data_IF_583088056548
#
_entry.id   IF_583088056548
#
_cell.length_a   1.000
_cell.length_b   1.000
_cell.length_c   1.000
_cell.angle_alpha   90.00
_cell.angle_beta   90.00
_cell.angle_gamma   90.00
#
_symmetry.space_group_name_H-M   'P 1'
#
loop_
_entity.id
_entity.type
_entity.pdbx_description
1 polymer ?
#
# COMPACT_ATOMS: atom_id res chain seq x y z
N UNK A 1 21.62 15.43 -7.73
CA UNK A 1 21.10 15.29 -7.02
C UNK A 1 19.80 14.39 -6.74
N UNK A 2 19.44 13.51 -7.88
CA UNK A 2 18.39 12.47 -7.22
C UNK A 2 19.36 11.27 -6.63
N UNK A 3 20.10 11.24 -7.30
CA UNK A 3 21.02 10.00 -6.39
C UNK A 3 21.50 10.11 -5.03
N UNK A 4 21.80 11.34 -4.66
CA UNK A 4 22.19 12.15 -3.44
C UNK A 4 21.13 12.14 -2.30
N UNK A 5 19.80 11.88 -3.17
CA UNK A 5 18.13 11.78 -2.22
C UNK A 5 17.86 11.14 -2.30
N UNK A 6 18.24 9.57 -2.91
CA UNK A 6 18.05 8.39 -2.91
C UNK A 6 19.23 7.50 -1.75
N UNK A 7 20.72 8.14 -1.45
CA UNK A 7 20.92 7.70 -0.56
C UNK A 7 20.94 8.34 0.51
N UNK A 8 20.03 9.64 0.68
CA UNK A 8 19.76 9.73 1.92
C UNK A 8 18.27 9.46 2.53
N UNK A 9 17.34 8.89 2.20
CA UNK A 9 16.21 8.48 2.08
C UNK A 9 15.70 6.77 1.36
N UNK A 10 17.03 5.69 0.81
CA UNK A 10 16.49 4.53 0.87
C UNK A 10 16.37 3.88 1.81
N UNK A 11 17.41 3.94 3.26
CA UNK A 11 17.20 3.16 4.55
C UNK A 11 15.78 3.40 5.32
N UNK A 12 14.80 4.94 4.83
CA UNK A 12 13.83 4.84 5.73
C UNK A 12 12.72 4.53 4.71
N UNK A 13 12.86 3.54 3.58
CA UNK A 13 12.19 3.21 3.27
C UNK A 13 12.15 1.20 3.13
N UNK A 14 10.67 1.06 3.78
CA UNK A 14 10.67 -0.75 3.28
C UNK A 14 9.67 -1.19 2.36
N UNK A 15 9.35 -2.52 2.56
CA UNK A 15 8.78 -3.33 1.99
C UNK A 15 7.89 -4.24 2.80
N UNK A 16 6.54 -3.80 2.59
CA UNK A 16 5.88 -4.82 3.04
C UNK A 16 5.29 -6.20 2.46
N UNK A 17 5.60 -7.51 3.26
CA UNK A 17 5.10 -8.89 2.21
C UNK A 17 4.68 -9.79 2.98
N UNK A 18 2.99 -9.64 2.15
CA UNK A 18 1.91 -10.14 3.09
C UNK A 18 1.85 -11.36 3.04
N UNK A 19 1.98 -12.84 3.41
CA UNK A 19 1.92 -13.84 3.64
C UNK A 19 0.32 -14.74 4.05
N UNK A 20 -0.08 -15.65 3.09
CA UNK A 20 -0.99 -15.99 3.30
C UNK A 20 -0.79 -17.08 4.48
N UNK A 21 -1.83 -18.05 5.17
CA UNK A 21 -1.06 -19.34 5.89
C UNK A 21 -0.54 -20.45 5.49
N UNK A 22 -0.59 -20.65 3.76
CA UNK A 22 0.35 -21.35 3.46
C UNK A 22 2.04 -21.16 2.61
N UNK A 23 2.23 -19.75 3.50
CA UNK A 23 3.62 -18.97 3.24
C UNK A 23 3.67 -18.89 2.00
N UNK A 24 2.19 -18.38 0.84
CA UNK A 24 2.48 -17.52 -0.50
C UNK A 24 2.32 -16.60 -0.17
N UNK A 25 2.89 -15.43 -0.92
CA UNK A 25 2.72 -14.11 -0.94
C UNK A 25 1.62 -13.52 -1.58
N UNK A 26 0.56 -12.96 -0.83
CA UNK A 26 -0.51 -12.87 -0.93
C UNK A 26 -0.34 -11.40 -1.58
N UNK A 27 0.18 -10.09 -1.54
CA UNK A 27 0.09 -9.15 -1.48
C UNK A 27 1.66 -8.23 -1.10
N UNK A 28 2.01 -6.91 -1.86
CA UNK A 28 3.27 -6.35 -1.52
C UNK A 28 2.49 -5.10 -1.38
N UNK A 29 3.51 -4.00 -0.54
CA UNK A 29 3.31 -2.48 -0.69
C UNK A 29 4.94 -2.00 -0.30
N UNK A 30 5.07 -0.95 -0.43
CA UNK A 30 6.01 0.08 0.14
C UNK A 30 5.67 0.58 1.14
N UNK A 31 6.59 1.24 2.00
CA UNK A 31 6.10 2.02 3.58
C UNK A 31 7.40 2.80 3.33
N UNK A 32 7.54 3.88 4.35
CA UNK A 32 8.75 4.51 4.86
C UNK A 32 8.31 4.74 6.46
N UNK A 33 9.12 5.15 7.13
CA UNK A 33 9.58 5.36 8.71
C UNK A 33 9.71 6.90 8.29
N UNK A 34 8.91 7.31 9.59
CA UNK A 34 8.54 8.76 10.05
C UNK A 34 8.36 9.16 11.79
N UNK A 35 9.70 9.09 12.38
CA UNK A 35 9.55 9.18 13.33
C UNK A 35 9.53 7.41 14.03
N UNK A 36 8.68 7.22 14.82
CA UNK A 36 8.34 6.38 15.35
C UNK A 36 6.58 5.54 14.93
N UNK A 37 6.92 5.63 13.77
CA UNK A 37 5.71 5.12 13.02
C UNK A 37 6.06 5.18 11.39
N UNK A 38 5.72 3.62 10.71
CA UNK A 38 5.42 3.26 9.52
C UNK A 38 4.47 4.14 8.79
N UNK A 39 4.44 4.58 7.93
CA UNK A 39 3.50 5.56 6.48
C UNK A 39 3.23 4.70 5.33
N UNK A 40 2.11 4.04 4.70
CA UNK A 40 2.07 3.03 4.03
C UNK A 40 0.87 3.59 3.08
N UNK A 41 -0.13 3.13 2.07
CA UNK A 41 -1.06 3.08 1.70
C UNK A 41 -2.00 2.34 2.34
N UNK A 42 -3.34 2.76 2.88
CA UNK A 42 -4.54 2.10 2.91
C UNK A 42 -4.71 0.75 3.31
N UNK A 43 -4.21 0.24 2.18
CA UNK A 43 -4.78 -0.84 2.00
C UNK A 43 -3.98 -2.29 2.42
N UNK A 44 -2.47 -1.83 3.30
CA UNK A 44 -2.26 -2.65 4.35
C UNK A 44 -2.89 -2.93 5.28
N UNK A 45 -4.59 -2.22 5.67
CA UNK A 45 -5.40 -2.30 6.65
C UNK A 45 -6.39 -3.81 6.12
N UNK A 46 -6.42 -4.54 4.54
CA UNK A 46 -7.55 -4.88 3.74
C UNK A 46 -6.97 -6.31 3.25
N UNK A 47 -5.27 -6.55 3.46
CA UNK A 47 -4.92 -7.90 2.54
C UNK A 47 -6.13 -8.82 2.76
N UNK A 48 -6.49 -9.36 2.04
CA UNK A 48 -7.15 -10.73 1.67
C UNK A 48 -6.28 -11.88 2.02
N UNK A 49 -6.80 -12.53 2.99
CA UNK A 49 -6.06 -13.90 3.19
C UNK A 49 -4.40 -13.73 3.66
N UNK A 50 -3.98 -12.66 4.27
CA UNK A 50 -2.93 -12.43 5.39
C UNK A 50 -2.80 -13.12 6.15
N UNK A 51 -1.91 -14.31 6.59
CA UNK A 51 -1.82 -14.75 8.04
C UNK A 51 -0.67 -13.93 8.84
N UNK A 52 0.37 -13.23 8.26
CA UNK A 52 1.28 -12.70 8.48
C UNK A 52 1.78 -11.51 7.80
N UNK A 53 2.65 -10.81 8.13
CA UNK A 53 3.00 -9.80 7.51
C UNK A 53 4.92 -9.22 7.73
N UNK A 54 5.58 -9.56 6.97
CA UNK A 54 6.92 -8.89 7.02
C UNK A 54 7.43 -7.29 6.86
N UNK A 55 8.02 -7.02 7.63
CA UNK A 55 8.12 -5.46 6.91
C UNK A 55 9.80 -5.79 7.17
N UNK A 56 10.51 -5.15 5.82
CA UNK A 56 11.98 -4.84 5.54
C UNK A 56 12.54 -3.92 5.26
N UNK A 57 13.28 -3.79 5.88
CA UNK A 57 14.06 -2.09 5.48
C UNK A 57 15.43 -2.74 4.86
N UNK A 58 16.18 -2.79 3.43
CA UNK A 58 17.44 -2.95 3.14
C UNK A 58 18.21 -1.90 3.48
N UNK A 59 19.52 -2.79 3.17
CA UNK A 59 20.91 -1.82 3.23
C UNK A 59 21.20 -1.95 1.95
N UNK A 60 22.83 -1.56 1.85
CA UNK A 60 23.10 -1.15 0.29
C UNK A 60 22.97 -2.43 -0.75
N UNK A 61 22.87 -3.69 -0.20
CA UNK A 61 22.58 -4.94 -1.02
C UNK A 61 21.36 -5.40 -0.65
N UNK A 62 20.89 -5.87 -1.42
CA UNK A 62 19.44 -6.61 -1.52
C UNK A 62 19.61 -7.89 -0.74
N UNK A 63 20.06 -8.75 -0.24
CA UNK A 63 20.29 -9.42 -0.17
C UNK A 63 20.79 -9.81 1.57
N UNK A 64 20.41 -8.21 2.08
CA UNK A 64 21.27 -8.35 3.66
C UNK A 64 19.64 -7.35 4.06
N UNK A 65 18.69 -7.51 4.85
CA UNK A 65 17.88 -6.11 5.44
C UNK A 65 18.67 -5.97 6.08
N UNK A 66 18.52 -4.57 6.03
CA UNK A 66 18.99 -3.68 7.40
C UNK A 66 18.38 -4.07 9.12
N UNK A 67 16.74 -3.87 9.18
CA UNK A 67 16.32 -4.14 9.83
C UNK A 67 14.78 -5.24 9.25
N UNK A 68 14.44 -6.45 10.25
CA UNK A 68 13.54 -7.09 9.76
C UNK A 68 12.58 -7.54 10.88
N UNK A 69 11.12 -7.86 10.63
CA UNK A 69 10.21 -8.37 11.73
C UNK A 69 9.09 -8.52 11.03
N UNK A 70 8.59 -9.99 11.34
CA UNK A 70 7.62 -10.97 11.03
C UNK A 70 6.59 -10.34 12.10
N UNK A 71 5.26 -10.26 11.54
CA UNK A 71 4.33 -9.64 12.47
C UNK A 71 3.10 -10.63 12.17
N UNK A 72 2.10 -11.34 12.96
CA UNK A 72 1.20 -12.26 12.75
C UNK A 72 0.19 -10.76 12.20
N UNK A 73 -0.56 -10.88 10.63
CA UNK A 73 -1.41 -9.95 10.12
C UNK A 73 -2.80 -9.52 11.01
N UNK A 74 -3.09 -10.56 12.12
CA UNK A 74 -4.09 -9.84 13.04
C UNK A 74 -3.34 -8.67 13.81
N UNK A 75 -2.32 -9.03 14.46
CA UNK A 75 -1.50 -7.88 15.10
C UNK A 75 -1.28 -6.85 14.55
N UNK A 76 -0.47 -6.97 13.40
CA UNK A 76 -0.12 -5.73 12.87
C UNK A 76 -1.29 -5.09 12.39
N UNK A 77 -2.44 -5.47 12.12
CA UNK A 77 -3.32 -4.32 11.90
C UNK A 77 -4.07 -3.56 13.39
N UNK A 78 -4.51 -4.83 14.68
CA UNK A 78 -5.00 -4.46 15.80
C UNK A 78 -3.83 -3.22 16.87
N UNK A 79 -3.32 -4.24 16.57
CA UNK A 79 -2.09 -3.50 17.95
C UNK A 79 -0.59 -2.40 17.35
N UNK A 80 -0.73 -2.35 15.86
CA UNK A 80 0.19 -1.48 15.39
C UNK A 80 -0.69 -0.35 14.84
N UNK A 81 -1.75 -0.61 14.56
CA UNK A 81 -2.98 0.27 13.76
C UNK A 81 -3.20 1.53 14.18
N UNK A 82 -2.26 2.87 14.44
CA UNK A 82 -2.46 3.79 15.06
C UNK A 82 -3.01 4.67 14.29
N UNK A 83 -3.60 4.94 12.85
CA UNK A 83 -4.44 5.84 11.84
C UNK A 83 -5.64 5.07 12.08
N UNK A 84 -6.40 5.91 11.31
CA UNK A 84 -8.02 5.93 11.04
C UNK A 84 -8.12 4.68 10.02
N UNK A 85 -8.52 3.97 10.67
CA UNK A 85 -9.16 2.84 9.22
C UNK A 85 -10.18 3.03 8.76
N UNK A 86 -10.45 2.57 7.57
CA UNK A 86 -11.11 3.41 6.39
C UNK A 86 -11.33 4.81 6.11
N UNK A 87 -10.09 5.21 6.95
CA UNK A 87 -9.77 6.73 6.61
C UNK A 87 -10.38 7.73 5.60
N UNK A 88 -10.92 6.67 4.21
CA UNK A 88 -10.55 7.50 2.52
C UNK A 88 -9.67 8.52 2.15
N UNK A 89 -8.55 8.21 2.72
CA UNK A 89 -7.02 9.34 2.69
C UNK A 89 -6.48 8.64 1.89
N UNK A 90 -6.27 7.91 1.98
CA UNK A 90 -5.55 6.68 1.29
C UNK A 90 -4.47 5.93 1.26
N UNK A 91 -4.20 6.55 2.32
CA UNK A 91 -2.79 6.31 3.52
C UNK A 91 -2.96 5.47 4.33
N UNK A 92 -1.93 4.52 5.36
CA UNK A 92 -2.20 3.99 6.51
C UNK A 92 -1.14 4.67 7.41
N UNK A 93 -0.85 4.21 8.78
CA UNK A 93 0.12 4.40 9.55
C UNK A 93 0.05 3.95 10.69
N UNK A 94 0.89 2.86 11.06
CA UNK A 94 1.68 1.89 12.03
C UNK A 94 2.78 2.55 12.79
N UNK A 95 2.03 1.85 14.41
CA UNK A 95 3.36 2.42 15.43
C UNK A 95 4.38 1.44 14.69
N UNK A 96 5.63 2.00 14.84
CA UNK A 96 6.76 1.12 14.22
C UNK A 96 7.69 1.09 15.59
N UNK A 97 7.00 1.76 17.02
CA UNK A 97 8.25 1.99 18.32
C UNK A 97 8.44 0.84 19.03
N UNK A 98 9.51 -0.60 17.75
CA UNK A 98 10.15 -1.24 18.14
C UNK A 98 11.87 -0.99 17.92
N UNK A 99 12.35 -2.04 18.88
CA UNK A 99 13.89 -1.69 19.10
C UNK A 99 14.50 -2.53 18.21
N UNK A 100 13.79 -3.64 17.18
CA UNK A 100 14.15 -4.11 15.47
C UNK A 100 14.62 -2.57 14.41
N UNK A 101 13.62 -1.85 14.68
CA UNK A 101 14.01 -0.41 13.52
C UNK A 101 13.56 0.71 14.44
N UNK A 102 14.57 0.86 15.96
CA UNK A 102 14.85 1.86 16.37
C UNK A 102 16.69 2.44 15.59
N UNK A 103 17.29 2.01 14.62
CA UNK A 103 17.87 2.22 14.09
C UNK A 103 17.94 2.70 12.81
N UNK A 104 16.38 2.44 12.23
CA UNK A 104 16.38 3.16 10.72
C UNK A 104 16.02 4.44 10.87
N UNK A 105 16.80 5.23 9.73
CA UNK A 105 16.24 6.51 9.64
C UNK A 105 14.93 6.98 9.63
N UNK A 106 14.31 7.72 9.74
CA UNK A 106 13.07 8.54 9.67
C UNK A 106 12.64 9.47 8.39
N UNK A 107 12.01 9.11 7.70
CA UNK A 107 11.94 10.91 6.71
C UNK A 107 11.08 11.52 7.74
N UNK A 108 11.22 12.96 6.98
CA UNK A 108 10.59 14.07 7.44
C UNK A 108 9.42 14.12 6.01
N UNK A 109 8.24 14.90 6.28
CA UNK A 109 7.42 15.82 5.43
C UNK A 109 7.52 17.23 5.41
N UNK A 110 6.87 17.80 4.13
CA UNK A 110 7.33 19.13 4.02
C UNK A 110 6.05 19.22 5.17
N UNK A 111 6.25 20.95 5.21
CA UNK A 111 4.84 21.47 5.82
C UNK A 111 4.40 22.87 4.82
N UNK A 112 5.23 22.58 3.36
CA UNK A 112 4.76 23.19 2.20
C UNK A 112 4.66 22.81 1.17
N UNK A 113 3.73 21.77 0.34
CA UNK A 113 4.11 21.22 -0.74
C UNK A 113 3.95 22.56 -1.76
N UNK A 114 5.62 22.38 -2.44
CA UNK A 114 5.49 23.44 -3.45
C UNK A 114 5.80 22.48 -5.36
N UNK A 115 4.51 21.74 -5.17
CA UNK A 115 5.38 20.90 -6.43
C UNK A 115 4.01 21.55 -7.52
N UNK A 116 4.43 22.51 -8.75
CA UNK A 116 3.82 23.09 -9.63
C UNK A 116 4.15 21.82 -10.72
N UNK A 117 2.69 21.70 -11.52
CA UNK A 117 2.92 21.09 -12.68
C UNK A 117 4.36 21.32 -13.53
N UNK A 118 4.88 20.08 -13.80
CA UNK A 118 6.10 20.42 -14.53
C UNK A 118 7.12 19.91 -13.21
N UNK A 119 6.63 19.56 -12.18
CA UNK A 119 7.87 19.72 -11.50
C UNK A 119 8.36 17.87 -11.34
N UNK A 120 9.85 17.71 -11.10
CA UNK A 120 10.46 16.98 -11.10
C UNK A 120 10.49 16.31 -9.93
N UNK A 121 10.25 15.27 -9.50
CA UNK A 121 10.30 14.81 -8.14
C UNK A 121 10.96 13.09 -7.77
N UNK A 122 10.81 12.21 -7.08
CA UNK A 122 11.63 11.37 -6.69
C UNK A 122 10.62 10.28 -6.17
N UNK A 123 10.57 9.38 -6.76
CA UNK A 123 10.22 7.85 -5.93
C UNK A 123 11.18 6.92 -5.63
N UNK A 124 10.74 6.87 -4.27
CA UNK A 124 11.39 5.61 -4.29
C UNK A 124 10.59 4.39 -3.12
N UNK A 125 10.24 3.18 -3.57
CA UNK A 125 10.08 1.78 -3.13
C UNK A 125 10.42 0.48 -3.78
N UNK A 126 9.27 -0.17 -4.03
CA UNK A 126 9.80 -1.97 -4.30
C UNK A 126 8.66 -1.86 -5.82
N UNK A 127 8.78 -2.90 -6.70
CA UNK A 127 8.08 -3.12 -7.83
C UNK A 127 7.74 -4.42 -8.15
N UNK A 128 6.57 -5.00 -8.24
CA UNK A 128 6.80 -6.13 -8.91
C UNK A 128 7.24 -7.22 -8.42
N UNK A 129 7.63 -7.62 -6.69
CA UNK A 129 8.25 -8.43 -6.18
C UNK A 129 9.42 -8.83 -6.29
N UNK A 130 9.99 -7.63 -6.62
CA UNK A 130 11.59 -7.34 -6.55
C UNK A 130 12.24 -7.28 -5.16
N UNK A 131 13.87 -7.34 -5.13
CA UNK A 131 14.30 -8.22 -4.08
C UNK A 131 14.81 -6.36 -3.35
N UNK A 132 15.22 -5.81 -4.83
CA UNK A 132 15.80 -4.45 -4.53
C UNK A 132 14.50 -3.30 -4.56
N UNK A 133 14.94 -2.37 -3.83
CA UNK A 133 14.82 -1.04 -4.17
C UNK A 133 14.68 -0.54 -5.26
N UNK A 134 13.60 -0.24 -5.91
CA UNK A 134 13.43 0.92 -7.15
C UNK A 134 13.79 2.60 -6.87
N UNK A 135 14.41 2.97 -7.62
CA UNK A 135 14.54 4.85 -7.48
C UNK A 135 13.70 5.01 -9.29
N UNK A 136 12.79 5.62 -9.03
CA UNK A 136 12.12 6.69 -10.52
C UNK A 136 12.40 7.91 -10.14
N UNK A 137 12.61 8.95 -11.44
CA UNK A 137 11.97 10.12 -12.03
C UNK A 137 10.31 10.53 -11.94
N UNK A 138 10.19 10.91 -11.54
CA UNK A 138 8.78 11.31 -11.66
C UNK A 138 8.41 12.63 -12.17
N UNK A 139 7.45 12.88 -12.52
CA UNK A 139 6.88 13.98 -13.08
C UNK A 139 5.44 14.49 -12.61
N UNK A 140 5.14 15.58 -12.27
CA UNK A 140 3.65 16.33 -11.71
C UNK A 140 3.30 17.07 -13.51
N UNK A 141 2.42 15.77 -13.59
CA UNK A 141 1.73 15.84 -14.70
C UNK A 141 0.21 16.90 -14.86
N UNK A 142 -0.28 16.09 -13.29
CA UNK A 142 -1.81 17.13 -13.35
C UNK A 142 -2.14 17.53 -11.55
N UNK A 143 -2.94 17.93 -11.02
CA UNK A 143 -3.60 17.72 -9.99
C UNK A 143 -4.70 18.08 -9.93
N UNK A 144 -5.62 17.04 -8.92
CA UNK A 144 -7.00 16.67 -8.93
C UNK A 144 -7.72 16.81 -7.11
N UNK A 145 -8.88 17.54 -6.89
CA UNK A 145 -8.72 17.10 -5.86
C UNK A 145 -10.12 15.60 -5.76
N UNK A 146 -9.90 14.91 -4.78
CA UNK A 146 -10.59 13.99 -4.18
C UNK A 146 -11.92 14.49 -3.31
N UNK A 147 -12.66 13.67 -3.39
CA UNK A 147 -13.86 13.64 -2.86
C UNK A 147 -14.22 14.57 -1.38
N UNK A 148 -13.04 14.36 -0.67
CA UNK A 148 -12.28 15.12 0.54
C UNK A 148 -12.27 16.47 0.17
N UNK A 149 -12.12 17.12 -1.03
CA UNK A 149 -11.57 18.05 -1.47
C UNK A 149 -10.37 18.26 -1.09
N UNK A 150 -9.57 16.99 -0.88
CA UNK A 150 -7.72 16.91 -0.63
C UNK A 150 -7.14 17.10 -2.18
N UNK A 151 -5.80 18.12 -2.14
CA UNK A 151 -5.43 18.03 -3.18
C UNK A 151 -4.46 16.56 -3.52
N UNK A 152 -4.50 15.94 -4.64
CA UNK A 152 -3.65 14.87 -4.89
C UNK A 152 -2.79 14.85 -6.41
N UNK A 153 -1.73 14.95 -6.21
CA UNK A 153 -1.33 15.03 -7.17
C UNK A 153 -0.57 13.85 -8.59
N UNK A 154 -0.97 14.16 -9.72
CA UNK A 154 -1.01 13.17 -10.57
C UNK A 154 0.30 13.23 -11.02
N UNK A 155 1.13 11.72 -10.91
CA UNK A 155 2.40 11.90 -11.41
C UNK A 155 2.44 10.78 -13.01
N UNK A 156 3.48 11.19 -13.48
CA UNK A 156 4.02 10.37 -14.57
C UNK A 156 5.25 9.44 -14.56
N UNK A 157 5.19 8.06 -14.57
CA UNK A 157 6.54 7.76 -14.15
C UNK A 157 5.58 6.16 -14.42
N UNK A 158 6.64 5.24 -14.41
CA UNK A 158 6.28 3.47 -14.16
C UNK A 158 5.71 3.09 -13.23
N UNK A 159 4.75 2.92 -12.72
CA UNK A 159 4.49 2.05 -11.37
C UNK A 159 3.56 1.31 -11.91
N UNK A 160 3.81 0.02 -10.88
CA UNK A 160 3.43 -1.33 -10.97
C UNK A 160 2.73 -2.19 -9.28
N UNK A 161 2.97 -3.23 -9.71
CA UNK A 161 2.37 -3.60 -8.19
C UNK A 161 3.48 -3.79 -7.05
N UNK A 162 3.07 -2.99 -5.62
CA UNK A 162 4.54 -3.23 -4.86
C UNK A 162 4.86 -1.43 -4.74
N UNK A 163 4.07 -0.65 -6.04
CA UNK A 163 4.81 0.75 -5.65
C UNK A 163 3.89 1.18 -4.55
N UNK A 164 2.72 1.09 -4.12
CA UNK A 164 1.99 2.00 -3.65
C UNK A 164 2.12 1.90 -1.83
N UNK A 165 2.44 3.17 -0.87
CA UNK A 165 2.93 3.49 0.01
C UNK A 165 4.05 4.09 0.29
N UNK A 166 4.99 3.75 -1.32
CA UNK A 166 6.07 4.68 -0.95
C UNK A 166 6.26 5.90 -1.10
N UNK A 167 7.09 6.87 -0.91
CA UNK A 167 6.98 8.51 -0.75
C UNK A 167 7.86 9.00 -2.03
N UNK A 168 6.86 9.95 -2.32
CA UNK A 168 7.77 10.80 -3.57
C UNK A 168 8.02 11.89 -2.50
N UNK A 169 9.50 12.73 -3.16
CA UNK A 169 10.40 13.24 -2.26
C UNK A 169 10.71 14.08 -3.44
N UNK A 170 10.83 15.37 -2.62
CA UNK A 170 11.39 16.60 -3.71
C UNK A 170 12.91 16.18 -3.13
N UNK A 171 13.52 16.18 -4.42
CA UNK A 171 15.00 15.61 -4.48
C UNK A 171 16.24 17.01 -3.82
N UNK A 172 15.71 18.03 -3.85
CA UNK A 172 15.92 19.12 -3.46
C UNK A 172 16.07 19.30 -2.05
N UNK A 173 15.10 19.31 -1.35
CA UNK A 173 14.97 19.60 0.42
C UNK A 173 14.93 18.09 0.89
N UNK A 174 15.03 16.42 0.06
CA UNK A 174 14.86 15.15 0.26
C UNK A 174 13.50 15.24 1.98
N UNK A 175 13.07 16.10 1.83
CA UNK A 175 11.42 15.79 2.18
C UNK A 175 10.26 15.22 1.48
N UNK A 176 9.77 13.96 2.23
CA UNK A 176 8.36 13.48 1.37
C UNK A 176 7.38 14.81 0.91
N UNK A 177 6.91 14.92 -0.04
CA UNK A 177 5.87 15.48 -0.50
C UNK A 177 4.79 14.94 -0.92
N UNK A 178 4.55 13.53 -0.87
CA UNK A 178 3.26 12.63 -0.76
C UNK A 178 3.41 11.14 -0.63
N UNK A 179 2.39 10.20 -0.76
CA UNK A 179 2.69 8.82 -0.64
C UNK A 179 1.83 8.36 -1.97
N UNK A 180 2.43 7.73 -2.89
CA UNK A 180 1.63 6.81 -3.95
C UNK A 180 1.06 5.69 -3.57
N UNK A 181 -0.40 5.95 -4.15
CA UNK A 181 -1.48 5.15 -4.43
C UNK A 181 -1.85 4.42 -5.90
N UNK A 182 -1.30 3.40 -6.29
CA UNK A 182 -2.32 3.37 -7.50
C UNK A 182 -3.47 2.32 -7.39
N UNK A 183 -3.61 2.09 -6.67
CA UNK A 183 -4.84 1.24 -6.58
C UNK A 183 -6.63 2.19 -6.88
N UNK A 184 -6.36 3.47 -7.42
CA UNK A 184 -7.63 4.26 -7.21
C UNK A 184 -7.34 4.49 -8.83
N UNK A 185 -6.35 3.48 -9.85
CA UNK A 185 -6.24 3.83 -10.98
C UNK A 185 -7.59 3.63 -11.99
N UNK A 186 -8.25 3.96 -13.18
CA UNK A 186 -8.94 2.81 -13.74
C UNK A 186 -8.71 1.39 -14.39
N UNK A 187 -7.21 0.95 -14.23
CA UNK A 187 -7.43 -0.44 -14.50
C UNK A 187 -7.24 -1.17 -13.10
N UNK A 188 -7.19 -0.96 -12.12
CA UNK A 188 -7.76 -1.26 -10.99
C UNK A 188 -9.44 -1.90 -10.85
N UNK A 189 -10.30 -0.47 -10.65
CA UNK A 189 -11.28 -0.73 -10.40
C UNK A 189 -11.48 -1.85 -12.15
N UNK A 190 -11.09 -1.59 -13.24
CA UNK A 190 -11.51 -2.74 -13.94
C UNK A 190 -11.26 -4.35 -13.78
N UNK A 191 -9.97 -3.95 -12.80
CA UNK A 191 -9.23 -5.76 -12.53
C UNK A 191 -10.39 -5.80 -11.35
N UNK A 192 -11.08 -5.52 -10.30
CA UNK A 192 -11.75 -5.24 -9.26
C UNK A 192 -13.00 -5.97 -9.96
N UNK A 193 -13.45 -5.44 -10.71
CA UNK A 193 -15.55 -5.58 -11.73
C UNK A 193 -15.21 -7.23 -11.96
N UNK A 194 -14.31 -7.22 -13.21
CA UNK A 194 -13.30 -8.69 -13.39
C UNK A 194 -13.09 -9.87 -12.45
N UNK A 195 -12.84 -9.77 -11.26
CA UNK A 195 -12.76 -10.60 -9.99
C UNK A 195 -14.16 -10.97 -9.73
N UNK A 196 -15.10 -9.47 -9.73
CA UNK A 196 -16.04 -9.49 -9.37
C UNK A 196 -17.42 -10.44 -9.69
N UNK A 197 -17.41 -10.37 -11.08
CA UNK A 197 -17.95 -11.07 -12.01
C UNK A 197 -17.53 -12.64 -12.02
N UNK A 198 -16.51 -13.27 -11.46
CA UNK A 198 -15.58 -14.25 -11.90
C UNK A 198 -16.36 -15.02 -10.49
N UNK A 199 -16.32 -14.35 -9.27
CA UNK A 199 -17.02 -14.92 -8.22
C UNK A 199 -18.35 -15.22 -8.25
N UNK A 200 -19.15 -14.23 -9.05
CA UNK A 200 -20.54 -14.25 -9.18
C UNK A 200 -20.86 -15.20 -9.85
N UNK A 201 -20.17 -15.41 -10.64
CA UNK A 201 -20.20 -16.77 -11.69
C UNK A 201 -20.09 -18.01 -10.93
N UNK A 202 -18.92 -17.99 -10.36
CA UNK A 202 -18.53 -19.34 -9.35
C UNK A 202 -19.59 -19.82 -8.44
N UNK A 203 -20.17 -18.64 -7.43
CA UNK A 203 -21.15 -18.63 -7.19
C UNK A 203 -22.45 -19.06 -7.71
N UNK A 204 -22.89 -18.82 -8.61
CA UNK A 204 -24.18 -19.09 -9.38
C UNK A 204 -23.60 -20.75 -10.00
N UNK A 205 -22.83 -21.14 -10.52
CA UNK A 205 -22.38 -22.58 -10.25
C UNK A 205 -22.28 -23.31 -9.24
N UNK A 206 -21.92 -22.98 -8.64
CA UNK A 206 -21.62 -24.05 -6.87
C UNK A 206 -23.11 -24.25 -6.43
N UNK A 207 -23.89 -23.37 -6.86
CA UNK A 207 -26.03 -23.71 -6.90
C UNK A 207 -26.40 -25.13 -7.40
N UNK A 208 -25.72 -25.24 -8.68
CA UNK A 208 -26.54 -25.96 -9.27
C UNK A 208 -25.50 -27.50 -9.51
N UNK A 209 -24.05 -27.32 -8.88
CA UNK A 209 -23.08 -28.37 -8.97
C UNK A 209 -24.12 -29.38 -8.43
N UNK A 210 -23.38 -30.44 -9.02
CA UNK A 210 -23.61 -31.88 -8.66
C UNK A 210 -25.45 -32.48 -9.42
N UNK A 211 -26.14 -31.60 -10.04
CA UNK A 211 -27.42 -31.58 -10.19
C UNK A 211 -27.38 -31.79 -12.34
N UNK A 212 -26.29 -32.24 -12.61
CA UNK A 212 -26.08 -32.69 -13.81
C UNK A 212 -24.82 -33.40 -13.79
N UNK A 213 -25.41 -34.94 -14.01
CA UNK A 213 -24.09 -35.80 -14.02
C UNK A 213 -24.18 -36.45 -15.70
N UNK A 214 -23.16 -36.21 -16.36
CA UNK A 214 -22.92 -36.88 -17.64
C UNK A 214 -22.07 -37.74 -17.81
N UNK A 215 -21.89 -39.35 -17.58
CA UNK A 215 -21.15 -40.01 -18.04
C UNK A 215 -20.19 -40.14 -17.05
N UNK A 216 -20.74 -39.71 -15.80
CA UNK A 216 -19.82 -39.56 -14.03
C UNK A 216 -19.00 -38.27 -13.89
N UNK A 217 -18.99 -37.20 -14.81
CA UNK A 217 -18.40 -36.13 -15.27
C UNK A 217 -19.86 -35.10 -14.59
N UNK A 218 -19.63 -34.39 -13.67
CA UNK A 218 -20.08 -32.79 -13.57
C UNK A 218 -19.56 -31.88 -14.21
N UNK A 219 -20.01 -31.52 -15.47
CA UNK A 219 -19.49 -30.24 -16.27
C UNK A 219 -19.54 -29.16 -15.68
N UNK A 220 -20.30 -28.49 -14.66
CA UNK A 220 -20.08 -27.67 -13.35
C UNK A 220 -19.05 -27.66 -12.97
N UNK A 221 -18.86 -28.52 -12.44
CA UNK A 221 -17.07 -28.73 -12.05
C UNK A 221 -15.80 -28.41 -12.76
N UNK A 222 -16.15 -28.45 -14.24
CA UNK A 222 -15.37 -28.00 -15.19
C UNK A 222 -15.26 -26.91 -15.33
N UNK A 223 -16.74 -26.31 -15.30
CA UNK A 223 -16.89 -24.41 -15.57
C UNK A 223 -16.10 -23.70 -14.32
N UNK A 224 -16.47 -24.14 -13.12
CA UNK A 224 -16.00 -24.07 -11.84
C UNK A 224 -14.43 -23.56 -12.14
N UNK A 225 -13.77 -24.87 -12.48
CA UNK A 225 -12.25 -24.74 -12.86
C UNK A 225 -11.75 -23.85 -13.43
N UNK A 226 -12.38 -23.44 -14.77
CA UNK A 226 -12.43 -22.57 -15.63
C UNK A 226 -12.35 -21.05 -15.09
N UNK A 227 -13.07 -20.76 -14.28
CA UNK A 227 -13.67 -19.02 -13.67
C UNK A 227 -12.51 -19.82 -12.38
N UNK A 228 -11.90 -20.37 -12.24
CA UNK A 228 -10.72 -20.16 -10.88
C UNK A 228 -9.28 -20.00 -11.67
N UNK A 229 -9.02 -20.65 -13.03
CA UNK A 229 -8.56 -20.20 -13.34
C UNK A 229 -7.97 -19.01 -14.01
N UNK A 230 -9.65 -18.95 -14.80
CA UNK A 230 -9.67 -17.24 -15.42
C UNK A 230 -9.48 -16.00 -14.10
N UNK A 231 -9.62 -16.34 -12.93
CA UNK A 231 -9.25 -15.26 -11.55
C UNK A 231 -7.80 -15.46 -11.55
N UNK A 232 -6.83 -16.14 -11.63
CA UNK A 232 -5.63 -16.73 -11.44
C UNK A 232 -5.12 -15.97 -12.39
N UNK A 233 -5.27 -16.39 -14.17
CA UNK A 233 -4.29 -15.06 -15.00
C UNK A 233 -4.57 -13.79 -14.80
N UNK A 234 -6.08 -13.20 -14.49
CA UNK A 234 -6.63 -12.11 -14.31
C UNK A 234 -5.75 -11.39 -13.17
N UNK A 235 -5.50 -12.05 -11.99
CA UNK A 235 -4.66 -11.79 -10.98
C UNK A 235 -3.31 -11.59 -11.54
N UNK A 236 -2.44 -12.50 -12.31
CA UNK A 236 -1.43 -11.96 -12.58
C UNK A 236 -1.31 -11.70 -13.58
N UNK A 237 -1.31 -10.53 -14.87
CA UNK A 237 -1.79 -9.70 -15.48
C UNK A 237 -1.57 -8.15 -14.92
N UNK A 238 -2.71 -8.28 -13.94
CA UNK A 238 -2.80 -6.78 -12.85
C UNK A 238 -1.60 -6.81 -12.23
N UNK A 239 -0.91 -7.82 -11.99
CA UNK A 239 0.12 -7.72 -11.03
C UNK A 239 1.20 -7.63 -11.77
N UNK A 240 1.16 -7.81 -13.24
CA UNK A 240 2.00 -7.58 -14.39
C UNK A 240 2.36 -6.64 -14.78
N UNK A 241 0.88 -5.73 -14.62
CA UNK A 241 0.74 -4.51 -15.69
C UNK A 241 1.44 -3.28 -15.19
N UNK A 242 1.74 -2.92 -15.76
CA UNK A 242 2.86 -1.61 -15.32
C UNK A 242 1.10 0.05 -15.71
N UNK A 243 1.78 0.81 -15.03
CA UNK A 243 0.66 2.16 -15.15
C UNK A 243 1.59 3.28 -15.51
N UNK A 244 1.29 4.10 -16.32
CA UNK A 244 2.49 5.12 -16.95
C UNK A 244 1.63 6.24 -15.58
N UNK A 245 1.00 6.16 -15.26
CA UNK A 245 0.48 7.08 -14.21
C UNK A 245 0.29 6.56 -12.48
N UNK A 246 0.25 7.23 -11.45
CA UNK A 246 0.20 7.29 -10.30
C UNK A 246 -0.48 8.73 -9.54
N UNK A 247 -0.84 8.29 -8.55
CA UNK A 247 -1.38 9.51 -7.77
C UNK A 247 -0.70 9.46 -6.41
N UNK A 248 -0.01 10.89 -5.62
CA UNK A 248 0.47 10.87 -4.58
C UNK A 248 -0.63 11.76 -4.16
N UNK A 249 -1.16 11.49 -2.97
CA UNK A 249 -1.98 11.75 -1.31
C UNK A 249 -0.95 12.46 -0.89
N UNK A 250 -1.05 13.90 -0.67
CA UNK A 250 -0.34 14.67 -0.14
C UNK A 250 -0.47 14.08 1.36
N UNK A 251 0.81 14.90 2.34
CA UNK A 251 0.70 14.38 3.48
C UNK A 251 -0.03 15.92 4.40
N UNK A 252 -0.65 16.24 4.28
CA UNK A 252 -1.13 17.72 5.15
C UNK A 252 -1.60 17.13 6.21
N UNK A 253 -2.74 16.00 6.31
CA UNK A 253 -3.12 15.35 7.48
C UNK A 253 -2.34 14.93 8.77
N UNK A 254 -1.26 14.19 7.80
CA UNK A 254 -0.26 13.55 8.38
C UNK A 254 -0.12 14.39 9.45
N UNK A 255 0.86 15.45 8.36
CA UNK A 255 1.43 16.22 9.42
C UNK A 255 1.28 16.73 10.78
N UNK A 256 0.10 17.13 10.82
CA UNK A 256 -0.72 17.72 11.91
C UNK A 256 -0.68 16.43 13.09
N UNK A 257 -1.07 15.01 12.33
CA UNK A 257 -0.83 14.14 13.49
C UNK A 257 0.47 14.04 14.24
N UNK A 258 1.91 14.49 13.59
CA UNK A 258 2.80 14.42 13.22
C UNK A 258 3.26 15.35 14.37
N UNK A 259 2.81 16.60 14.10
CA UNK A 259 3.31 17.52 15.39
C UNK A 259 2.39 17.94 16.05
N UNK A 260 1.29 16.78 16.42
CA UNK A 260 0.96 16.71 18.09
C UNK A 260 1.57 16.15 19.34
N UNK A 261 1.90 17.06 20.05
CA UNK A 261 2.42 16.20 21.68
C UNK A 261 1.51 14.56 21.83
N UNK A 262 1.97 13.94 22.45
CA UNK A 262 1.53 12.66 23.01
C UNK A 262 0.02 12.78 23.95
N UNK A 263 -0.14 14.15 24.29
CA UNK A 263 -1.44 14.67 25.19
C UNK A 263 -2.31 14.94 24.29
N UNK A 264 -2.18 15.68 22.95
CA UNK A 264 -3.60 15.78 22.14
C UNK A 264 -3.74 14.10 21.47
N UNK A 265 -3.18 12.98 21.40
CA UNK A 265 -3.56 11.57 20.73
C UNK A 265 -4.62 11.05 21.94
N UNK A 266 -4.09 11.40 22.84
CA UNK A 266 -5.03 10.56 24.21
C UNK A 266 -6.27 10.82 24.22
N UNK A 267 -6.41 12.10 24.07
CA UNK A 267 -7.94 12.89 24.02
C UNK A 267 -8.41 12.18 23.00
N UNK A 268 -8.33 12.05 21.53
CA UNK A 268 -8.99 11.64 20.64
C UNK A 268 -9.24 10.02 20.42
N UNK A 269 -8.52 9.50 21.21
CA UNK A 269 -8.74 8.26 21.32
C UNK A 269 -10.10 7.62 22.31
N UNK A 270 -10.12 8.74 23.69
CA UNK A 270 -11.08 8.59 24.32
C UNK A 270 -12.35 8.90 23.90
N UNK A 271 -12.24 9.62 22.80
CA UNK A 271 -13.36 10.89 22.61
C UNK A 271 -14.19 9.57 21.27
N UNK A 272 -13.35 9.01 20.48
CA UNK A 272 -13.79 7.57 19.81
C UNK A 272 -14.79 6.53 20.17
N UNK A 273 -13.89 6.26 21.89
CA UNK A 273 -14.71 5.56 22.52
C UNK A 273 -16.06 5.51 22.80
N UNK A 274 -16.27 7.24 23.27
CA UNK A 274 -18.01 7.95 23.93
C UNK A 274 -18.21 7.92 22.99
N UNK A 275 -18.19 8.15 21.50
CA UNK A 275 -19.03 8.06 20.31
C UNK A 275 -19.90 6.58 20.03
N UNK A 276 -18.99 5.58 20.71
CA UNK A 276 -19.64 4.36 20.30
C UNK A 276 -20.40 3.81 21.45
N UNK A 277 -20.43 4.50 22.68
CA UNK A 277 -21.82 4.04 23.51
C UNK A 277 -22.81 4.53 23.20
N UNK A 278 -22.63 5.90 22.55
CA UNK A 278 -24.32 6.39 22.33
C UNK A 278 -24.80 5.44 21.32
N UNK A 279 -25.05 4.40 20.94
CA UNK A 279 -26.22 4.36 19.96
C UNK A 279 -26.56 2.66 20.31
#
# INVERSE_FOLDING_TARGET
MFAEAWKRSRNSVCVLRFYNEKGVLADTLSGFKVNNSLVTAEEAFFVSKAAKVVISFCNDSPDSPMASLEIPYKEFVADFGVGLQRNREGYAVFNLDLPDFAHVPSLTFTSCVNAPIGSELLYIGYQEGLPCQVMKRVFVTSSLRNAFDRLTLVLDGNFGYGNSGGPVIDPTTGMVVGIVNRRITAAAKYFQRLVTSVNENIGMLKQIEGRFVMDSIDPIQVLIANQNQLKILSKNIYKQSNSLQAFAILPEPLIGYFQRTEEDVSVMQKTSNIVLEVH
#
